data_IF_802151011419
#
_entry.id   IF_802151011419
#
_cell.length_a   1.000
_cell.length_b   1.000
_cell.length_c   1.000
_cell.angle_alpha   90.00
_cell.angle_beta   90.00
_cell.angle_gamma   90.00
#
_symmetry.space_group_name_H-M   'P 1'
#
loop_
_entity.id
_entity.type
_entity.pdbx_description
1 polymer ?
#
# COMPACT_ATOMS: atom_id res chain seq x y z
N UNK A 1 -1.98 -7.43 -15.96
CA UNK A 1 -2.59 -6.91 -15.04
C UNK A 1 -3.17 -5.77 -15.80
N UNK A 2 -4.38 -5.11 -15.14
CA UNK A 2 -5.37 -3.90 -15.26
C UNK A 2 -4.85 -2.65 -15.31
N UNK A 3 -4.84 -1.58 -15.88
CA UNK A 3 -4.53 -0.08 -15.25
C UNK A 3 -5.49 0.64 -15.66
N UNK A 4 -5.38 1.71 -14.32
CA UNK A 4 -7.11 2.58 -14.47
C UNK A 4 -5.78 3.82 -14.15
N UNK A 5 -6.61 4.82 -14.57
CA UNK A 5 -5.66 6.01 -13.95
C UNK A 5 -6.66 6.64 -13.19
N UNK A 6 -6.55 6.62 -11.94
CA UNK A 6 -7.61 6.99 -11.20
C UNK A 6 -7.47 8.62 -10.62
N UNK A 7 -6.35 9.12 -10.79
CA UNK A 7 -6.21 10.44 -10.80
C UNK A 7 -5.44 11.26 -12.10
N UNK A 8 -5.20 12.21 -12.35
CA UNK A 8 -4.49 12.89 -13.21
C UNK A 8 -2.71 12.90 -13.14
N UNK A 9 -2.11 12.08 -12.26
CA UNK A 9 -1.63 11.78 -11.58
C UNK A 9 -0.95 10.38 -11.22
N UNK A 10 -2.09 9.54 -10.21
CA UNK A 10 -2.29 8.22 -10.33
C UNK A 10 -2.38 7.43 -10.97
N UNK A 11 -2.06 6.26 -11.56
CA UNK A 11 -2.40 4.98 -11.90
C UNK A 11 -2.50 4.17 -10.90
N UNK A 12 -3.23 3.14 -10.85
CA UNK A 12 -4.08 2.16 -9.94
C UNK A 12 -3.40 0.90 -11.29
N UNK A 13 -2.72 -0.24 -10.98
CA UNK A 13 -2.85 -1.12 -11.47
C UNK A 13 -3.01 -2.36 -10.08
N UNK A 14 -4.40 -2.95 -11.13
CA UNK A 14 -4.48 -4.49 -10.30
C UNK A 14 -4.27 -5.56 -10.76
N UNK A 15 -3.61 -6.58 -10.23
CA UNK A 15 -3.19 -7.90 -10.21
C UNK A 15 -4.06 -8.78 -9.73
N UNK A 16 -4.93 -10.02 -10.50
CA UNK A 16 -5.19 -10.99 -9.97
C UNK A 16 -6.78 -10.31 -9.70
N UNK A 17 -7.21 -9.30 -10.29
CA UNK A 17 -8.39 -8.74 -9.69
C UNK A 17 -8.28 -8.46 -8.55
N UNK A 18 -7.59 -8.66 -7.76
CA UNK A 18 -7.87 -8.21 -6.17
C UNK A 18 -6.87 -7.18 -5.89
N UNK A 19 -5.48 -7.55 -6.18
CA UNK A 19 -4.37 -6.83 -5.72
C UNK A 19 -3.45 -5.45 -6.26
N UNK A 20 -3.54 -4.45 -5.69
CA UNK A 20 -3.39 -3.02 -6.00
C UNK A 20 -2.11 -2.61 -5.90
N UNK A 21 -1.55 -2.08 -7.11
CA UNK A 21 -0.04 -1.14 -6.90
C UNK A 21 -0.42 0.01 -7.63
N UNK A 22 -0.04 1.18 -7.36
CA UNK A 22 0.09 2.33 -7.56
C UNK A 22 1.51 3.09 -8.09
N UNK A 23 1.33 3.56 -9.27
CA UNK A 23 2.52 4.21 -10.09
C UNK A 23 1.78 5.79 -9.82
N UNK A 24 2.46 6.31 -9.06
CA UNK A 24 2.41 8.12 -8.79
C UNK A 24 3.65 8.54 -9.76
N UNK A 25 3.13 10.06 -10.33
CA UNK A 25 3.82 10.46 -11.07
C UNK A 25 4.52 11.30 -10.31
N UNK A 26 5.68 11.48 -10.01
CA UNK A 26 6.36 12.90 -9.38
C UNK A 26 7.71 13.73 -10.20
N UNK A 27 8.04 14.55 -10.09
CA UNK A 27 9.18 15.49 -11.20
C UNK A 27 10.16 15.02 -11.52
N UNK A 28 10.41 13.88 -10.91
CA UNK A 28 11.66 13.00 -10.76
C UNK A 28 11.90 11.92 -11.94
N UNK A 29 10.44 11.41 -11.80
CA UNK A 29 9.73 10.12 -12.60
C UNK A 29 8.61 9.69 -11.72
N UNK A 30 8.96 8.05 -11.84
CA UNK A 30 7.74 7.47 -11.19
C UNK A 30 8.31 7.16 -9.48
N UNK A 31 6.92 7.25 -8.55
CA UNK A 31 7.11 6.74 -7.10
C UNK A 31 5.87 5.68 -7.60
N UNK A 32 6.57 3.98 -7.57
CA UNK A 32 5.66 2.87 -7.78
C UNK A 32 5.09 2.76 -5.75
N UNK A 33 3.98 2.80 -5.28
CA UNK A 33 3.64 2.16 -4.04
C UNK A 33 3.22 0.49 -4.14
N UNK A 34 3.81 -0.26 -3.45
CA UNK A 34 4.04 -1.38 -3.51
C UNK A 34 3.79 -2.21 -4.43
N UNK A 35 4.25 -3.50 -4.78
CA UNK A 35 5.01 -4.26 -6.26
C UNK A 35 4.18 -5.60 -6.63
N UNK A 36 2.57 -5.38 -6.02
CA UNK A 36 2.03 -6.96 -6.05
C UNK A 36 2.58 -7.67 -6.05
N UNK A 37 2.01 -9.19 -6.47
CA UNK A 37 2.19 -10.43 -6.50
C UNK A 37 2.45 -10.92 -7.65
N UNK A 38 3.57 -11.29 -8.58
CA UNK A 38 4.25 -11.82 -9.64
C UNK A 38 3.69 -11.06 -10.74
N UNK A 39 4.18 -9.32 -11.19
CA UNK A 39 3.57 -8.24 -11.83
C UNK A 39 4.73 -7.83 -12.23
N UNK A 40 6.04 -8.00 -12.19
CA UNK A 40 7.25 -6.87 -12.26
C UNK A 40 6.80 -6.81 -13.72
N UNK A 41 7.31 -7.46 -14.87
CA UNK A 41 7.07 -7.23 -16.29
C UNK A 41 5.78 -6.02 -16.60
N UNK A 42 4.76 -6.47 -16.10
CA UNK A 42 3.42 -5.69 -16.06
C UNK A 42 3.46 -4.28 -15.47
N UNK A 43 4.28 -4.11 -14.48
CA UNK A 43 4.60 -2.83 -13.78
C UNK A 43 5.49 -2.03 -14.69
N UNK A 44 6.54 -2.84 -14.97
CA UNK A 44 7.80 -1.94 -16.05
C UNK A 44 7.19 -1.41 -17.45
N UNK A 45 5.98 -2.41 -18.06
CA UNK A 45 5.24 -1.99 -19.07
C UNK A 45 4.33 -0.96 -18.73
N UNK A 46 3.95 -1.03 -17.68
CA UNK A 46 2.75 0.40 -17.49
C UNK A 46 3.38 1.56 -17.35
N UNK A 47 5.23 1.41 -16.51
CA UNK A 47 6.12 2.72 -16.45
C UNK A 47 6.24 3.46 -17.57
N UNK A 48 6.62 2.14 -18.86
CA UNK A 48 6.85 2.79 -19.82
C UNK A 48 5.86 3.60 -20.72
N UNK A 49 5.00 3.34 -20.67
CA UNK A 49 3.17 3.84 -21.20
C UNK A 49 3.50 5.23 -20.86
N UNK A 50 3.28 5.08 -19.48
CA UNK A 50 3.52 6.53 -18.42
C UNK A 50 4.75 7.56 -19.00
N UNK A 51 5.73 6.89 -19.53
CA UNK A 51 6.87 7.81 -20.52
C UNK A 51 8.15 8.30 -19.30
N UNK A 52 8.01 7.58 -17.95
CA UNK A 52 8.39 8.19 -17.21
C UNK A 52 8.83 7.08 -16.21
N UNK A 53 10.59 7.16 -15.85
CA UNK A 53 11.57 6.13 -15.10
C UNK A 53 10.74 5.66 -13.47
N UNK A 54 10.86 4.27 -13.29
CA UNK A 54 10.63 4.30 -11.80
C UNK A 54 11.91 4.46 -10.99
N UNK A 55 12.04 5.46 -10.51
CA UNK A 55 13.03 5.70 -9.50
C UNK A 55 12.53 5.72 -7.90
N UNK A 56 11.77 5.33 -7.38
CA UNK A 56 11.87 4.88 -6.20
C UNK A 56 10.53 3.74 -6.15
N UNK A 57 10.58 2.80 -5.01
CA UNK A 57 9.98 2.13 -4.97
C UNK A 57 9.26 2.06 -3.48
N UNK A 58 7.86 2.14 -2.65
CA UNK A 58 7.69 2.93 -1.43
C UNK A 58 6.75 1.61 -1.03
N UNK A 59 7.37 0.82 0.07
CA UNK A 59 6.30 -0.19 0.39
C UNK A 59 5.21 0.67 1.66
N UNK A 60 3.98 0.56 1.19
CA UNK A 60 3.11 0.10 2.46
C UNK A 60 3.15 -0.79 4.14
N UNK A 61 3.33 -2.37 3.67
CA UNK A 61 3.51 -3.26 4.26
C UNK A 61 4.27 -4.26 3.60
N UNK A 62 4.87 -4.94 4.75
CA UNK A 62 5.78 -6.61 4.27
C UNK A 62 5.39 -7.50 3.26
N UNK A 63 4.27 -7.80 3.61
CA UNK A 63 3.45 -8.81 2.83
C UNK A 63 3.11 -9.17 1.91
N UNK A 64 3.26 -10.39 1.06
CA UNK A 64 3.99 -10.98 0.12
C UNK A 64 3.09 -10.19 -0.99
N UNK A 65 1.89 -10.55 -1.11
CA UNK A 65 1.11 -9.61 -2.14
C UNK A 65 1.15 -8.00 -2.17
N UNK A 66 2.05 -7.45 -1.07
CA UNK A 66 2.68 -6.48 -1.67
C UNK A 66 3.88 -5.81 -1.99
N UNK A 67 4.90 -7.11 -1.61
CA UNK A 67 6.28 -7.28 -1.71
C UNK A 67 6.54 -8.07 -2.93
N UNK A 68 5.58 -9.17 -3.19
CA UNK A 68 5.78 -9.94 -3.93
C UNK A 68 6.64 -10.08 -5.56
N UNK A 69 6.59 -9.17 -6.37
CA UNK A 69 7.27 -8.60 -7.17
C UNK A 69 8.45 -7.66 -7.18
N UNK A 70 9.07 -7.32 -5.55
CA UNK A 70 9.95 -6.16 -5.32
C UNK A 70 11.43 -7.20 -5.82
N UNK A 71 12.09 -8.17 -5.57
CA UNK A 71 13.47 -8.61 -6.03
C UNK A 71 13.39 -8.42 -7.70
N UNK A 72 12.03 -8.92 -8.13
CA UNK A 72 12.32 -9.18 -9.99
C UNK A 72 12.75 -7.46 -10.76
N UNK A 73 11.45 -6.76 -9.60
CA UNK A 73 11.71 -5.00 -10.29
C UNK A 73 13.04 -4.33 -9.69
N UNK A 74 13.89 -4.68 -8.91
CA UNK A 74 15.14 -4.11 -8.45
C UNK A 74 16.06 -5.02 -9.07
N UNK A 75 16.26 -6.25 -9.74
CA UNK A 75 17.15 -6.57 -10.85
C UNK A 75 16.76 -5.80 -12.27
N UNK A 76 15.53 -5.66 -12.03
CA UNK A 76 15.48 -5.05 -13.46
C UNK A 76 15.76 -3.71 -13.32
N UNK A 77 15.52 -2.66 -12.89
CA UNK A 77 15.45 -1.66 -12.43
C UNK A 77 17.34 -0.60 -12.24
N UNK A 78 17.52 -1.98 -11.85
CA UNK A 78 19.06 -1.19 -11.66
C UNK A 78 19.45 -1.12 -9.72
N UNK A 79 20.77 -0.85 -9.69
CA UNK A 79 21.06 -0.46 -8.22
C UNK A 79 20.29 1.02 -7.96
N UNK A 80 19.99 1.77 -9.15
CA UNK A 80 19.49 3.52 -8.86
C UNK A 80 18.46 3.70 -8.12
N UNK A 81 17.41 2.73 -8.35
CA UNK A 81 15.96 2.92 -8.11
C UNK A 81 16.16 2.54 -6.56
N UNK A 82 15.77 3.20 -5.53
CA UNK A 82 15.30 3.30 -4.29
C UNK A 82 14.64 2.32 -3.64
N UNK A 83 14.57 1.56 -2.94
CA UNK A 83 13.84 0.63 -1.93
C UNK A 83 13.75 1.30 -0.65
N UNK A 84 11.80 1.72 -0.72
CA UNK A 84 12.06 2.30 1.14
C UNK A 84 10.61 1.53 1.42
N UNK A 85 10.83 0.91 3.18
CA UNK A 85 10.14 0.30 4.04
C UNK A 85 9.86 0.95 4.89
N UNK A 86 8.70 0.18 5.88
CA UNK A 86 8.63 1.15 7.19
C UNK A 86 9.64 0.22 7.93
N UNK A 87 10.10 0.43 8.66
CA UNK A 87 11.14 0.19 9.80
C UNK A 87 11.55 -1.27 10.19
N UNK A 88 9.89 -1.32 10.80
CA UNK A 88 9.59 -2.08 11.86
C UNK A 88 9.01 -3.97 10.71
N UNK A 89 8.60 -3.00 9.39
CA UNK A 89 8.53 -4.81 8.65
C UNK A 89 9.60 -5.19 7.90
N UNK A 90 10.80 -4.08 7.90
CA UNK A 90 12.16 -4.59 7.37
C UNK A 90 13.21 -5.11 8.35
N UNK A 91 12.61 -4.69 9.46
CA UNK A 91 13.37 -5.32 10.74
C UNK A 91 12.90 -7.08 10.83
N UNK A 92 11.32 -7.39 10.31
CA UNK A 92 11.08 -8.77 9.96
C UNK A 92 11.59 -9.18 9.06
N UNK A 93 11.60 -8.70 8.28
CA UNK A 93 12.75 -9.24 6.62
C UNK A 93 13.43 -9.66 6.94
N UNK A 94 14.78 -8.95 7.46
CA UNK A 94 15.81 -8.84 8.08
C UNK A 94 16.14 -9.87 8.70
N UNK A 95 14.70 -10.74 9.77
CA UNK A 95 15.00 -11.26 10.56
C UNK A 95 15.35 -10.97 11.93
N UNK A 96 15.15 -9.47 12.22
CA UNK A 96 15.75 -9.09 13.50
C UNK A 96 14.52 -9.02 14.33
N UNK A 97 12.88 -9.37 14.12
CA UNK A 97 11.74 -9.35 14.68
C UNK A 97 10.94 -10.20 13.93
N UNK A 98 10.34 -11.19 14.91
CA UNK A 98 9.61 -12.39 14.73
C UNK A 98 8.66 -11.71 13.67
N UNK A 99 7.93 -12.89 12.85
CA UNK A 99 7.18 -12.72 11.62
C UNK A 99 5.68 -12.84 12.57
N UNK A 100 4.96 -11.81 11.74
CA UNK A 100 3.35 -11.69 12.61
C UNK A 100 2.63 -12.12 11.70
N UNK A 101 0.69 -12.63 11.77
CA UNK A 101 0.01 -12.91 10.59
C UNK A 101 0.30 -12.32 9.37
N UNK A 102 -0.25 -12.92 8.45
CA UNK A 102 0.16 -12.72 7.02
C UNK A 102 1.35 -13.72 6.40
N UNK A 103 1.11 -13.85 4.91
CA UNK A 103 2.16 -13.91 4.37
C UNK A 103 3.46 -13.26 4.19
N UNK A 104 4.80 -13.68 4.64
CA UNK A 104 6.09 -13.11 5.11
C UNK A 104 6.97 -13.59 4.13
N UNK A 105 7.19 -13.45 2.56
CA UNK A 105 8.32 -14.15 1.99
C UNK A 105 9.29 -13.65 1.95
N UNK A 106 11.06 -14.23 1.75
CA UNK A 106 11.97 -14.14 1.52
C UNK A 106 11.65 -13.62 0.55
N UNK A 107 12.57 -12.22 1.17
CA UNK A 107 13.40 -11.33 0.53
C UNK A 107 14.91 -10.94 -0.13
N UNK A 108 15.57 -11.18 -1.29
CA UNK A 108 16.64 -10.95 -1.70
C UNK A 108 17.28 -9.65 -1.54
N UNK A 109 16.13 -8.77 -1.85
CA UNK A 109 16.55 -7.42 -1.69
C UNK A 109 16.06 -6.95 -0.74
N UNK A 110 17.32 -5.85 0.03
CA UNK A 110 16.97 -5.22 1.22
C UNK A 110 16.39 -3.89 0.53
N UNK A 111 15.90 -3.12 1.59
CA UNK A 111 15.68 -1.55 1.36
C UNK A 111 16.96 -1.36 1.57
N UNK A 112 16.48 -0.02 0.71
CA UNK A 112 17.76 0.95 0.57
C UNK A 112 17.79 2.18 1.76
N UNK A 113 16.71 2.60 2.42
CA UNK A 113 16.16 3.34 3.20
C UNK A 113 15.05 2.79 4.24
N UNK A 114 15.45 2.45 5.67
CA UNK A 114 14.34 1.93 6.12
C UNK A 114 13.89 3.79 7.05
N UNK A 115 12.56 3.47 7.40
CA UNK A 115 12.00 4.76 7.19
C UNK A 115 10.79 5.14 8.80
N UNK A 116 10.65 5.77 8.83
CA UNK A 116 9.68 5.89 10.13
C UNK A 116 8.63 6.67 9.66
N UNK A 117 7.33 6.47 10.46
CA UNK A 117 5.85 6.91 9.72
C UNK A 117 6.27 9.19 9.89
N UNK A 118 6.24 9.95 8.91
CA UNK A 118 6.19 11.19 8.94
C UNK A 118 7.06 11.80 8.19
N UNK A 119 7.65 10.42 7.38
CA UNK A 119 8.92 10.65 6.35
C UNK A 119 7.92 11.27 5.05
N UNK A 120 8.89 12.36 4.32
CA UNK A 120 8.05 12.96 2.64
C UNK A 120 8.64 11.41 1.70
N UNK A 121 8.36 11.39 0.69
CA UNK A 121 8.71 9.94 -0.15
C UNK A 121 7.90 10.91 -1.43
N UNK A 122 8.59 11.96 -2.24
CA UNK A 122 8.09 12.72 -3.38
C UNK A 122 6.72 13.10 -2.85
N UNK A 123 5.78 13.20 -3.58
CA UNK A 123 4.58 14.02 -2.96
C UNK A 123 3.90 13.16 -1.78
N UNK A 124 4.39 11.96 -1.81
CA UNK A 124 3.12 11.05 -0.53
C UNK A 124 4.28 11.66 0.74
N UNK A 125 3.20 11.45 1.66
CA UNK A 125 3.77 12.08 3.17
C UNK A 125 3.22 10.65 3.61
N UNK A 126 3.95 10.07 4.53
CA UNK A 126 3.80 8.53 4.86
C UNK A 126 3.33 8.53 6.97
N UNK A 127 1.92 8.12 6.44
CA UNK A 127 1.27 8.53 7.75
C UNK A 127 1.06 7.05 8.13
N UNK A 128 0.91 7.19 9.83
CA UNK A 128 1.57 5.60 10.38
C UNK A 128 -0.15 5.33 10.80
N UNK A 129 0.01 3.70 10.34
CA UNK A 129 -1.12 3.27 10.75
C UNK A 129 -1.09 1.92 10.87
N UNK A 130 -0.48 1.61 11.40
CA UNK A 130 0.25 0.05 12.39
C UNK A 130 -1.22 -0.98 12.62
N UNK A 131 -1.27 -2.15 12.43
CA UNK A 131 -2.54 -3.11 13.36
C UNK A 131 -2.43 -4.34 12.07
N UNK A 132 -2.11 -3.48 10.61
CA UNK A 132 -2.82 -5.06 10.19
C UNK A 132 -0.71 -5.42 9.60
N UNK A 133 0.05 -4.97 9.79
CA UNK A 133 1.17 -5.07 10.05
C UNK A 133 1.83 -4.17 11.41
N UNK A 134 3.09 -4.21 12.61
CA UNK A 134 3.12 -3.47 12.91
C UNK A 134 4.06 -1.94 12.62
N UNK A 135 4.97 -2.46 10.79
CA UNK A 135 4.74 -1.50 10.62
C UNK A 135 4.00 -0.41 9.10
N UNK A 136 3.02 -0.91 8.93
CA UNK A 136 1.86 -0.44 8.22
C UNK A 136 1.99 0.71 8.46
N UNK A 137 1.90 1.45 6.69
CA UNK A 137 1.87 2.56 6.93
C UNK A 137 0.53 2.93 5.80
N UNK A 138 0.26 3.87 6.09
CA UNK A 138 -0.83 4.55 4.67
C UNK A 138 0.05 5.84 4.13
N UNK A 139 -0.32 5.62 2.69
CA UNK A 139 0.51 7.17 2.14
C UNK A 139 -0.40 8.45 1.59
N UNK A 140 -0.21 9.60 2.29
CA UNK A 140 -1.23 10.90 1.55
C UNK A 140 -0.47 11.95 0.69
N UNK A 141 -1.29 11.80 -0.70
CA UNK A 141 -0.70 12.45 -1.62
C UNK A 141 -1.50 13.90 -0.95
N UNK A 142 -0.17 14.84 -0.93
CA UNK A 142 -0.34 15.95 0.05
C UNK A 142 -0.90 17.19 -1.34
N UNK A 143 -0.52 16.83 -2.54
CA UNK A 143 -1.13 17.70 -3.46
C UNK A 143 -2.74 17.61 -3.95
N UNK A 144 -3.25 16.70 -3.64
CA UNK A 144 -4.60 17.02 -3.68
C UNK A 144 -5.71 15.57 -3.02
N UNK A 145 -4.65 15.67 -1.72
CA UNK A 145 -5.44 14.56 -0.58
C UNK A 145 -5.52 13.02 -0.95
N UNK A 146 -5.19 12.35 -1.78
CA UNK A 146 -5.35 11.01 -2.30
C UNK A 146 -4.79 10.31 -1.09
N UNK A 147 -5.42 9.15 -0.58
CA UNK A 147 -4.91 8.36 0.35
C UNK A 147 -5.10 7.04 0.18
N UNK A 148 -3.57 6.84 -0.18
CA UNK A 148 -3.29 5.08 -0.54
C UNK A 148 -3.09 4.24 0.98
N UNK A 149 -4.02 3.65 1.54
CA UNK A 149 -4.16 3.24 2.45
C UNK A 149 -3.80 1.98 2.93
N UNK A 150 -3.29 1.28 1.95
CA UNK A 150 -3.00 0.29 2.35
C UNK A 150 -3.72 -0.97 2.62
N UNK A 151 -3.43 -1.58 3.49
CA UNK A 151 -4.55 -2.53 4.20
C UNK A 151 -5.20 -2.63 5.30
N UNK A 152 -5.49 -0.98 5.48
CA UNK A 152 -6.34 -0.76 6.94
C UNK A 152 -7.72 -0.82 6.37
N UNK A 153 -7.83 -0.70 5.30
CA UNK A 153 -9.21 -0.71 4.25
C UNK A 153 -9.03 -1.23 3.22
N UNK A 154 -10.23 -2.03 2.85
CA UNK A 154 -10.46 -2.89 1.85
C UNK A 154 -11.71 -3.09 1.39
N UNK A 155 -12.16 -2.25 -0.48
CA UNK A 155 -13.37 -1.66 -0.82
C UNK A 155 -13.50 -3.13 -1.46
N UNK A 156 -13.03 -3.90 -2.04
CA UNK A 156 -13.83 -4.92 -2.24
C UNK A 156 -15.18 -5.76 -2.26
N UNK A 157 -16.12 -5.20 -2.92
CA UNK A 157 -17.53 -5.08 -2.04
C UNK A 157 -18.17 -4.18 -0.85
N UNK A 158 -17.13 -3.17 -1.24
CA UNK A 158 -17.95 -2.07 -0.32
C UNK A 158 -16.65 -2.10 0.67
N UNK A 159 -16.49 -0.80 1.17
CA UNK A 159 -15.58 -0.15 2.05
C UNK A 159 -15.64 -1.06 3.35
N UNK A 160 -14.80 -1.70 4.04
CA UNK A 160 -14.42 -2.31 5.08
C UNK A 160 -13.13 -1.92 5.83
N UNK A 161 -13.11 -2.17 6.85
CA UNK A 161 -11.93 -2.20 7.55
C UNK A 161 -11.63 -3.53 8.00
N UNK A 162 -9.78 -3.45 7.64
CA UNK A 162 -9.27 -4.98 7.88
C UNK A 162 -9.05 -5.71 9.59
N UNK A 163 -9.63 -4.90 10.20
CA UNK A 163 -9.82 -5.36 11.74
C UNK A 163 -11.05 -6.67 11.98
N UNK A 164 -11.85 -6.39 10.55
CA UNK A 164 -13.46 -7.32 11.20
C UNK A 164 -13.15 -8.14 9.59
N UNK A 165 -13.64 -9.32 9.85
CA UNK A 165 -13.75 -10.38 8.54
C UNK A 165 -15.54 -9.88 7.32
N UNK A 166 -14.61 -9.45 6.72
CA UNK A 166 -16.05 -9.35 5.46
C UNK A 166 -15.89 -10.56 4.56
N UNK A 167 -17.03 -10.61 4.52
CA UNK A 167 -17.52 -11.97 3.30
C UNK A 167 -16.51 -11.45 2.21
N UNK A 168 -17.05 -10.62 1.40
CA UNK A 168 -17.26 -10.78 0.45
C UNK A 168 -14.97 -10.46 0.12
N UNK A 169 -14.51 -10.10 1.11
CA UNK A 169 -12.99 -10.42 0.85
C UNK A 169 -12.38 -9.92 2.49
N UNK A 170 -12.25 -11.95 2.89
CA UNK A 170 -11.84 -12.11 4.14
C UNK A 170 -10.16 -12.27 4.56
N UNK A 171 -9.68 -12.08 3.22
CA UNK A 171 -7.93 -11.97 3.85
C UNK A 171 -7.72 -11.10 4.29
N UNK A 172 -7.65 -9.87 4.14
CA UNK A 172 -7.18 -8.96 4.91
C UNK A 172 -7.21 -8.50 6.23
N UNK A 173 -8.51 -9.03 6.65
CA UNK A 173 -8.58 -9.46 8.21
C UNK A 173 -8.11 -10.86 8.66
N UNK A 174 -8.15 -11.58 7.87
CA UNK A 174 -7.36 -13.19 8.52
C UNK A 174 -5.82 -12.82 8.67
N UNK A 175 -5.14 -11.96 7.80
CA UNK A 175 -3.77 -11.53 7.86
C UNK A 175 -3.62 -10.28 9.13
N UNK A 176 -4.57 -9.92 9.26
CA UNK A 176 -4.15 -8.17 10.66
C UNK A 176 -3.95 -8.92 12.03
N UNK A 177 -2.86 -8.51 11.96
CA UNK A 177 -2.10 -8.55 13.49
C UNK A 177 -2.84 -8.41 14.66
N UNK A 178 -2.98 -6.99 14.58
CA UNK A 178 -3.35 -6.71 15.74
C UNK A 178 -4.92 -5.98 15.28
N UNK A 179 -6.13 -6.54 15.08
CA UNK A 179 -7.40 -5.91 14.91
C UNK A 179 -7.65 -4.48 15.94
N UNK A 180 -7.43 -4.12 16.92
CA UNK A 180 -8.05 -2.89 17.67
C UNK A 180 -6.40 -2.02 17.38
N UNK A 181 -5.74 -2.44 17.05
CA UNK A 181 -4.77 -1.42 16.32
C UNK A 181 -5.39 -0.79 15.28
N UNK A 182 -5.22 -1.65 14.55
CA UNK A 182 -5.78 -1.08 12.83
C UNK A 182 -7.26 -0.18 12.95
N UNK A 183 -8.34 -1.17 13.70
CA UNK A 183 -9.29 0.65 14.14
C UNK A 183 -8.73 1.33 14.24
N UNK A 184 -7.90 1.73 14.99
CA UNK A 184 -7.48 3.27 15.56
C UNK A 184 -7.06 3.85 14.35
N UNK A 185 -5.71 3.16 13.80
CA UNK A 185 -5.33 3.67 12.21
C UNK A 185 -6.19 3.98 11.16
N UNK A 186 -7.62 3.28 11.30
CA UNK A 186 -8.65 3.48 10.46
C UNK A 186 -9.82 4.74 10.53
N UNK A 187 -9.54 4.80 11.83
CA UNK A 187 -10.19 6.60 12.55
C UNK A 187 -9.28 7.20 12.01
N UNK A 188 -7.92 7.32 12.51
CA UNK A 188 -6.82 8.12 12.06
C UNK A 188 -6.45 8.64 10.34
N UNK A 189 -7.12 7.68 9.84
CA UNK A 189 -6.90 8.08 8.39
C UNK A 189 -8.21 8.84 7.50
N UNK A 190 -9.42 8.68 8.49
CA UNK A 190 -11.01 9.44 8.64
C UNK A 190 -10.41 10.87 9.00
N UNK A 191 -10.09 10.67 9.58
CA UNK A 191 -9.71 12.02 10.44
C UNK A 191 -9.20 13.00 9.24
N UNK A 192 -8.28 12.35 8.95
CA UNK A 192 -7.45 13.09 7.60
C UNK A 192 -8.38 13.69 6.18
N UNK A 193 -9.12 13.16 6.27
CA UNK A 193 -10.45 13.87 5.05
C UNK A 193 -9.89 13.74 4.00
N UNK A 194 -9.68 12.52 3.49
CA UNK A 194 -9.09 12.51 2.05
C UNK A 194 -10.14 12.35 1.38
N UNK A 195 -9.62 13.07 0.01
CA UNK A 195 -10.63 13.16 -1.36
C UNK A 195 -10.95 12.04 -2.04
N UNK A 196 -9.82 11.23 -2.19
CA UNK A 196 -9.89 9.74 -2.71
C UNK A 196 -9.54 8.60 -1.57
N UNK A 197 -10.02 7.50 -1.79
CA UNK A 197 -9.17 6.45 -0.89
C UNK A 197 -8.74 5.33 -1.94
N UNK A 198 -7.73 4.77 -1.87
CA UNK A 198 -6.89 3.68 -2.68
C UNK A 198 -6.47 2.62 -1.61
N UNK A 199 -7.01 1.66 -2.02
CA UNK A 199 -6.30 0.42 -1.17
C UNK A 199 -5.93 -1.03 -1.56
N UNK A 200 -5.28 -1.44 -0.75
CA UNK A 200 -3.83 -2.76 -1.07
C UNK A 200 -5.12 -3.63 -2.20
N UNK A 201 -6.40 -3.89 -1.57
CA UNK A 201 -7.53 -4.76 -2.11
C UNK A 201 -9.01 -4.06 -2.66
N UNK A 202 -9.53 -3.67 -4.18
CA UNK A 202 -10.35 -3.21 -4.40
C UNK A 202 -10.23 -1.77 -5.61
N UNK A 203 -11.32 -1.67 -5.46
CA UNK A 203 -11.62 -0.35 -6.29
C UNK A 203 -11.40 0.89 -5.81
N UNK A 204 -11.15 1.80 -6.50
CA UNK A 204 -10.55 3.33 -5.87
C UNK A 204 -12.00 3.87 -5.48
N UNK A 205 -12.48 4.60 -4.75
CA UNK A 205 -13.39 5.07 -3.59
C UNK A 205 -13.75 6.83 -4.00
N UNK A 206 -14.19 7.56 -4.52
CA UNK A 206 -14.33 8.96 -4.78
C UNK A 206 -14.94 9.20 -3.16
N UNK A 207 -14.57 10.42 -3.06
CA UNK A 207 -15.19 10.81 -2.13
C UNK A 207 -15.79 10.19 -0.72
N UNK A 208 -14.57 9.42 -0.02
CA UNK A 208 -14.52 8.51 0.89
C UNK A 208 -15.37 8.21 2.44
N UNK A 209 -15.52 9.68 2.49
CA UNK A 209 -15.94 10.19 3.99
C UNK A 209 -17.31 9.25 4.47
N UNK A 210 -18.30 9.05 4.05
CA UNK A 210 -19.38 8.63 4.58
C UNK A 210 -18.90 7.02 4.38
N UNK A 211 -18.19 6.34 2.98
CA UNK A 211 -18.15 4.67 3.57
C UNK A 211 -16.93 4.42 4.48
N UNK A 212 -16.00 5.31 4.73
CA UNK A 212 -15.57 5.00 5.84
C UNK A 212 -15.72 5.08 6.93
N UNK A 213 -17.12 6.24 7.62
CA UNK A 213 -17.24 6.14 8.75
C UNK A 213 -18.20 4.77 9.11
N UNK A 214 -18.64 4.54 7.91
CA UNK A 214 -19.97 3.39 8.11
C UNK A 214 -18.82 2.31 8.13
N UNK A 215 -17.59 2.09 8.15
CA UNK A 215 -17.17 0.91 7.81
C UNK A 215 -16.01 0.90 9.31
N UNK A 216 -15.99 2.23 9.31
CA UNK A 216 -15.30 2.13 11.00
C UNK A 216 -16.43 1.81 12.07
N UNK A 217 -17.66 2.21 11.78
CA UNK A 217 -18.91 1.59 12.66
C UNK A 217 -19.33 0.56 13.28
N UNK A 218 -19.00 -0.27 11.91
CA UNK A 218 -19.31 -1.55 11.50
C UNK A 218 -17.99 -2.68 11.67
N UNK A 219 -16.96 -2.16 12.27
CA UNK A 219 -16.03 -2.56 12.70
C UNK A 219 -15.64 -2.46 14.29
N UNK A 220 -16.52 -1.56 15.14
CA UNK A 220 -16.15 -0.70 16.32
C UNK A 220 -17.43 -1.96 16.65
N UNK A 221 -18.54 -2.17 16.17
CA UNK A 221 -19.46 -3.55 17.06
C UNK A 221 -18.88 -4.12 17.59
#
# INVERSE_FOLDING_TARGET
MRALAVTGRITQLTRFRFVNCFLVQEQDGLTLVDTALQAAEQILAAAERLGAPIVRIALTHGHGDHVGSLDALKRALGAEVQVLMPEPDAQIHAGERPKTKGGWPKLATAPDVRFEPGVRIGSLEAVASPGHTSGHVSFLDTRDRTLIAGDVFTSYGGVAVSSRLHLRFPFAAMATADPRQNLESARALRALAPSLLLVGHGPAVPGPAVAMERAISRASR
#
